data_IF_669393848017
#
_entry.id   IF_669393848017
#
_cell.length_a   1.000
_cell.length_b   1.000
_cell.length_c   1.000
_cell.angle_alpha   90.00
_cell.angle_beta   90.00
_cell.angle_gamma   90.00
#
_symmetry.space_group_name_H-M   'P 1'
#
loop_
_entity.id
_entity.type
_entity.pdbx_description
1 polymer ?
#
# COMPACT_ATOMS: atom_id res chain seq x y z
N UNK A 1 -15.58 -17.08 -34.64
CA UNK A 1 -16.32 -16.81 -33.37
C UNK A 1 -15.21 -17.53 -32.23
N UNK A 2 -15.55 -18.62 -32.20
CA UNK A 2 -14.55 -19.21 -31.11
C UNK A 2 -13.16 -19.00 -31.24
N UNK A 3 -12.73 -18.88 -32.42
CA UNK A 3 -11.02 -18.46 -32.51
C UNK A 3 -10.92 -16.99 -32.24
N UNK A 4 -11.85 -15.98 -32.34
CA UNK A 4 -12.04 -14.96 -31.30
C UNK A 4 -11.56 -14.98 -30.06
N UNK A 5 -12.74 -15.25 -29.80
CA UNK A 5 -13.04 -15.55 -27.84
C UNK A 5 -11.67 -16.11 -27.34
N UNK A 6 -11.12 -17.32 -27.77
CA UNK A 6 -9.70 -17.60 -27.60
C UNK A 6 -8.93 -16.90 -27.28
N UNK A 7 -8.28 -16.02 -28.35
CA UNK A 7 -7.25 -15.00 -28.66
C UNK A 7 -7.55 -13.58 -27.34
N UNK A 8 -8.93 -13.62 -27.56
CA UNK A 8 -9.09 -12.15 -26.44
C UNK A 8 -8.49 -12.92 -25.02
N UNK A 9 -9.43 -14.23 -24.53
CA UNK A 9 -9.02 -15.10 -23.63
C UNK A 9 -7.32 -14.97 -23.16
N UNK A 10 -6.79 -15.67 -23.97
CA UNK A 10 -5.26 -14.99 -23.72
C UNK A 10 -4.56 -14.28 -23.52
N UNK A 11 -4.93 -13.33 -24.11
CA UNK A 11 -4.73 -11.59 -24.43
C UNK A 11 -5.24 -10.81 -22.59
N UNK A 12 -5.97 -11.40 -21.99
CA UNK A 12 -6.27 -11.05 -20.89
C UNK A 12 -5.60 -11.76 -19.35
N UNK A 13 -5.17 -13.05 -19.79
CA UNK A 13 -4.45 -13.62 -19.08
C UNK A 13 -3.07 -13.31 -18.95
N UNK A 14 -2.72 -12.54 -20.25
CA UNK A 14 -1.41 -12.29 -19.72
C UNK A 14 -0.58 -11.25 -18.69
N UNK A 15 -1.93 -10.23 -18.81
CA UNK A 15 -1.97 -9.09 -17.36
C UNK A 15 -2.22 -9.40 -16.05
N UNK A 16 -1.97 -10.68 -15.70
CA UNK A 16 -2.16 -11.19 -14.10
C UNK A 16 -0.82 -11.22 -13.54
N UNK A 17 0.16 -11.47 -14.21
CA UNK A 17 1.53 -11.67 -13.45
C UNK A 17 2.29 -10.68 -12.75
N UNK A 18 2.10 -9.33 -12.72
CA UNK A 18 2.66 -7.81 -12.55
C UNK A 18 2.65 -7.25 -11.32
N UNK A 19 1.73 -7.73 -10.47
CA UNK A 19 0.79 -7.07 -9.58
C UNK A 19 1.43 -7.97 -8.09
N UNK A 20 2.63 -8.86 -7.75
CA UNK A 20 3.42 -8.64 -7.02
C UNK A 20 4.33 -7.62 -6.26
N UNK A 21 4.56 -6.79 -6.45
CA UNK A 21 4.87 -5.81 -5.35
C UNK A 21 6.00 -6.47 -4.15
N UNK A 22 6.99 -7.11 -4.38
CA UNK A 22 8.14 -7.49 -3.50
C UNK A 22 7.56 -7.40 -1.56
N UNK A 23 6.77 -6.97 -1.57
CA UNK A 23 6.40 -6.73 0.41
C UNK A 23 6.83 -7.42 1.13
N UNK A 24 8.12 -6.96 1.66
CA UNK A 24 8.41 -7.92 2.83
C UNK A 24 7.97 -7.47 4.25
N UNK A 25 8.48 -8.06 5.80
CA UNK A 25 7.56 -7.82 6.54
C UNK A 25 8.44 -6.69 6.68
N UNK A 26 10.04 -6.44 6.40
CA UNK A 26 10.61 -5.41 6.90
C UNK A 26 11.01 -4.30 6.17
N UNK A 27 10.05 -4.47 4.98
CA UNK A 27 9.54 -3.77 4.12
C UNK A 27 8.01 -2.58 3.86
N UNK A 28 7.17 -3.49 5.07
CA UNK A 28 5.54 -3.40 4.69
C UNK A 28 5.61 -2.66 5.35
N UNK A 29 6.27 -1.61 6.74
CA UNK A 29 5.84 -0.40 6.95
C UNK A 29 6.42 0.91 5.59
N UNK A 30 7.88 0.99 5.31
CA UNK A 30 8.10 1.71 4.41
C UNK A 30 6.99 1.68 2.95
N UNK A 31 6.51 0.78 2.59
CA UNK A 31 5.75 0.37 1.30
C UNK A 31 4.18 1.22 1.97
N UNK A 32 3.92 0.79 3.20
CA UNK A 32 2.29 2.00 4.04
C UNK A 32 2.78 3.20 3.99
N UNK A 33 3.61 3.41 3.99
CA UNK A 33 3.55 4.79 4.13
C UNK A 33 3.87 5.88 2.89
N UNK A 34 4.42 5.09 1.80
CA UNK A 34 4.76 5.56 0.37
C UNK A 34 3.75 5.16 -1.02
N UNK A 35 3.23 4.19 -0.29
CA UNK A 35 2.26 3.66 -1.52
C UNK A 35 0.93 4.81 -1.75
N UNK A 36 0.61 4.82 -3.31
CA UNK A 36 -0.72 5.63 -3.45
C UNK A 36 -2.02 4.98 -3.02
N UNK A 37 -1.80 3.79 -1.82
CA UNK A 37 -3.76 3.87 -1.74
C UNK A 37 -3.96 4.27 -0.38
N UNK A 38 -5.47 5.18 -1.22
CA UNK A 38 -6.11 6.10 -0.34
C UNK A 38 -6.85 5.73 1.00
N UNK A 39 -6.43 4.19 0.85
CA UNK A 39 -7.26 3.36 2.31
C UNK A 39 -7.08 3.44 3.62
N UNK A 40 -5.82 3.96 3.22
CA UNK A 40 -5.10 3.87 4.83
C UNK A 40 -4.60 5.47 5.02
N UNK A 41 -4.40 5.57 6.38
CA UNK A 41 -3.91 7.10 6.97
C UNK A 41 -2.74 6.99 7.73
N UNK A 42 -1.95 8.23 7.55
CA UNK A 42 -0.78 8.54 8.84
C UNK A 42 -0.86 9.42 9.01
N UNK A 43 -0.03 9.87 10.52
CA UNK A 43 0.41 11.17 10.52
C UNK A 43 1.74 11.05 11.80
N UNK A 44 2.80 11.73 11.46
CA UNK A 44 3.55 11.85 12.39
C UNK A 44 2.73 12.85 13.89
N UNK A 45 3.07 12.23 14.94
CA UNK A 45 2.88 12.70 16.36
C UNK A 45 3.70 13.34 16.69
N UNK A 46 5.01 12.98 16.60
CA UNK A 46 5.84 13.34 17.90
C UNK A 46 7.35 13.34 16.76
N UNK A 47 8.12 14.14 17.26
CA UNK A 47 9.69 13.94 16.70
C UNK A 47 10.88 14.48 17.75
N UNK A 48 11.38 13.61 17.79
CA UNK A 48 12.35 13.51 18.89
C UNK A 48 13.53 13.12 18.40
N UNK A 49 15.20 13.71 18.72
CA UNK A 49 16.63 13.20 18.16
C UNK A 49 16.85 11.90 19.13
N UNK A 50 17.17 10.91 18.67
CA UNK A 50 17.83 9.74 19.15
C UNK A 50 19.85 9.92 18.87
N UNK A 51 20.62 9.99 19.83
CA UNK A 51 21.84 9.92 19.11
C UNK A 51 22.17 11.15 18.10
N UNK A 52 22.45 10.41 16.85
CA UNK A 52 23.03 10.77 15.25
C UNK A 52 21.56 11.32 14.33
N UNK A 53 20.52 10.60 14.80
CA UNK A 53 19.44 10.09 13.86
C UNK A 53 18.54 10.98 14.44
N UNK A 54 17.16 11.11 13.82
CA UNK A 54 15.85 11.58 14.13
C UNK A 54 14.83 10.73 14.11
N UNK A 55 13.89 10.50 15.39
CA UNK A 55 12.98 9.26 15.25
C UNK A 55 11.78 10.06 15.05
N UNK A 56 10.64 9.63 14.72
CA UNK A 56 9.62 9.78 14.34
C UNK A 56 8.54 8.83 15.08
N UNK A 57 7.46 9.15 15.69
CA UNK A 57 6.05 8.50 16.24
C UNK A 57 4.99 9.11 15.18
N UNK A 58 4.97 7.65 14.61
CA UNK A 58 3.81 7.80 13.55
C UNK A 58 2.74 7.09 14.28
N UNK A 59 1.25 7.51 14.19
CA UNK A 59 -0.01 6.76 13.83
C UNK A 59 -0.51 6.92 12.83
N UNK A 60 -0.90 5.08 12.90
CA UNK A 60 -0.81 4.54 12.13
C UNK A 60 -2.63 4.25 11.82
N UNK A 61 -3.53 4.31 11.08
CA UNK A 61 -4.66 4.45 10.55
C UNK A 61 -4.59 3.33 9.73
N UNK A 62 -5.26 2.02 10.07
CA UNK A 62 -5.47 1.17 9.22
C UNK A 62 -6.48 0.77 7.74
N UNK A 63 -7.64 1.80 7.84
CA UNK A 63 -8.62 1.95 7.40
C UNK A 63 -9.08 3.19 7.33
N UNK A 64 -9.90 3.79 6.67
CA UNK A 64 -11.15 4.77 5.87
C UNK A 64 -12.20 4.07 5.83
N UNK A 65 -12.82 4.12 7.10
CA UNK A 65 -14.40 3.78 6.74
C UNK A 65 -15.36 4.59 5.81
N UNK A 66 -15.94 4.68 5.11
CA UNK A 66 -16.75 5.22 3.71
C UNK A 66 -15.76 6.70 4.14
N UNK A 67 -14.50 7.05 3.52
CA UNK A 67 -13.67 8.08 4.02
C UNK A 67 -13.63 8.88 5.10
N UNK A 68 -14.28 8.19 6.49
CA UNK A 68 -13.73 8.78 7.82
C UNK A 68 -12.85 7.88 8.32
N UNK A 69 -11.64 8.90 8.71
CA UNK A 69 -10.56 8.23 9.27
C UNK A 69 -11.17 7.66 10.94
N UNK A 70 -11.36 6.42 11.64
CA UNK A 70 -11.33 6.47 12.79
C UNK A 70 -10.00 6.79 13.44
N UNK A 71 -10.12 7.64 14.30
CA UNK A 71 -9.49 7.75 15.51
C UNK A 71 -9.94 7.62 17.02
N UNK A 72 -8.68 6.13 17.65
CA UNK A 72 -9.14 5.86 19.36
C UNK A 72 -8.34 6.94 19.77
#
# INVERSE_FOLDING_TARGET
MKKIFSVIFILFMSSVGFAQLNVTPETALMHYLNNNDNTNAWEVRETYPVNKAQAYSVLFISQKWQQILWKH
#
